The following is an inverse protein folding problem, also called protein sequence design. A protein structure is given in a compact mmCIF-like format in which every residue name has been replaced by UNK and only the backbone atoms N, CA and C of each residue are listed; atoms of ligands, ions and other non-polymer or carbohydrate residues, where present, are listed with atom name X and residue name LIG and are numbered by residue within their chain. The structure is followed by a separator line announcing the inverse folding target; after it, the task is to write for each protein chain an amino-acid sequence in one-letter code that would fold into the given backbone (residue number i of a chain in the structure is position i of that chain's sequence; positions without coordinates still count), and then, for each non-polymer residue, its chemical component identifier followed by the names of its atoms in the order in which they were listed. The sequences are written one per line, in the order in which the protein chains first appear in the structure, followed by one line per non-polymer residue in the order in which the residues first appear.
data_IF_987093957582
#
_entry.id   IF_987093957582
#
_cell.length_a   1.000
_cell.length_b   1.000
_cell.length_c   1.000
_cell.angle_alpha   90.00
_cell.angle_beta   90.00
_cell.angle_gamma   90.00
#
_symmetry.space_group_name_H-M   'P 1'
#
loop_
_entity.id
_entity.type
_entity.pdbx_description
1 polymer ?
#
# COMPACT_ATOMS: atom_id res chain seq x y z
N UNK A 1 13.26 -18.31 -5.32
CA UNK A 1 13.78 -17.67 -4.27
C UNK A 1 14.21 -16.27 -4.49
N UNK A 2 15.24 -15.87 -4.69
CA UNK A 2 15.36 -14.50 -5.76
C UNK A 2 15.10 -13.90 -6.58
N UNK A 3 14.33 -14.73 -7.43
CA UNK A 3 12.96 -13.92 -8.63
C UNK A 3 11.81 -12.99 -7.75
N UNK A 4 11.28 -13.86 -6.77
CA UNK A 4 10.02 -12.91 -5.94
C UNK A 4 10.60 -11.35 -5.39
N UNK A 5 11.99 -12.03 -4.43
CA UNK A 5 12.74 -10.97 -4.36
C UNK A 5 13.26 -9.56 -5.01
N UNK A 6 13.42 -9.91 -6.16
CA UNK A 6 14.18 -8.87 -7.48
C UNK A 6 12.76 -8.23 -8.14
N UNK A 7 11.52 -9.14 -7.89
CA UNK A 7 10.51 -8.48 -8.40
C UNK A 7 9.72 -7.83 -7.46
N UNK A 8 9.62 -8.09 -6.04
CA UNK A 8 9.35 -7.02 -4.90
C UNK A 8 10.24 -5.72 -4.88
N UNK A 9 11.47 -6.25 -5.04
CA UNK A 9 12.45 -5.03 -5.40
C UNK A 9 11.96 -3.48 -6.50
N UNK A 10 11.97 -4.87 -7.59
CA UNK A 10 11.34 -3.57 -8.81
C UNK A 10 9.73 -3.13 -8.35
N UNK A 11 9.10 -3.77 -7.91
CA UNK A 11 7.86 -2.75 -7.42
C UNK A 11 7.76 -2.02 -6.45
N UNK A 12 9.13 -2.35 -5.36
CA UNK A 12 9.07 -1.15 -4.39
C UNK A 12 9.07 0.08 -4.41
N UNK A 13 9.57 0.95 -5.49
CA UNK A 13 9.26 2.55 -5.52
C UNK A 13 7.38 2.58 -5.57
N UNK A 14 6.61 2.13 -6.65
CA UNK A 14 5.34 2.35 -6.60
C UNK A 14 4.51 1.69 -5.63
N UNK A 15 5.35 0.50 -4.97
CA UNK A 15 4.18 0.10 -3.59
C UNK A 15 4.69 1.78 -2.80
N UNK A 16 5.76 2.13 -2.26
CA UNK A 16 5.51 2.87 -1.74
C UNK A 16 5.38 4.31 -1.41
N UNK A 17 5.09 4.72 -3.51
CA UNK A 17 3.93 5.79 -3.86
C UNK A 17 2.65 5.80 -3.21
N UNK A 18 2.33 4.71 -3.58
CA UNK A 18 0.89 3.95 -3.64
C UNK A 18 0.45 4.27 -1.67
N UNK A 19 1.10 3.80 -0.92
CA UNK A 19 0.99 4.07 0.47
C UNK A 19 1.26 5.28 0.92
N UNK A 20 2.40 6.17 0.24
CA UNK A 20 2.81 7.69 0.57
C UNK A 20 1.56 8.46 0.23
N UNK A 21 0.35 8.08 -0.80
CA UNK A 21 -0.41 8.81 -1.30
C UNK A 21 -1.46 8.89 -0.36
N UNK A 22 -2.01 7.47 0.04
CA UNK A 22 -2.80 7.40 2.04
C UNK A 22 -2.44 7.97 2.26
N UNK A 23 -1.16 7.79 2.73
CA UNK A 23 -0.65 9.05 4.09
C UNK A 23 -0.95 9.75 4.03
N UNK A 24 -0.44 10.63 2.58
CA UNK A 24 -0.61 12.14 2.57
C UNK A 24 -1.90 12.38 2.58
N UNK A 25 -2.89 11.92 1.76
CA UNK A 25 -4.85 12.18 2.01
C UNK A 25 -5.39 12.33 3.62
N UNK A 26 -4.73 10.74 4.20
CA UNK A 26 -5.01 10.86 5.71
C UNK A 26 -4.37 12.19 6.52
N UNK A 27 -3.17 12.88 6.36
CA UNK A 27 -2.61 13.78 6.80
C UNK A 27 -3.55 15.26 6.63
N UNK A 28 -3.55 15.33 5.41
CA UNK A 28 -4.29 16.45 4.94
C UNK A 28 -5.65 16.33 5.48
N UNK A 29 -6.43 15.55 5.67
CA UNK A 29 -8.17 14.99 5.95
C UNK A 29 -7.91 15.33 7.98
N UNK A 30 -6.96 15.15 8.61
CA UNK A 30 -6.57 15.15 9.80
C UNK A 30 -7.33 13.79 10.67
N UNK A 31 -6.88 12.94 9.71
CA UNK A 31 -7.32 11.28 9.93
C UNK A 31 -6.21 10.72 10.70
N UNK A 32 -6.94 9.57 11.43
CA UNK A 32 -5.69 9.07 12.11
C UNK A 32 -4.66 8.15 10.79
N UNK A 33 -3.69 8.08 11.14
CA UNK A 33 -2.50 7.33 10.21
C UNK A 33 -2.48 6.09 11.43
N UNK A 34 -2.46 4.74 10.42
CA UNK A 34 -2.56 3.24 11.01
C UNK A 34 -2.65 2.41 10.33
N UNK A 35 -1.80 1.27 10.31
CA UNK A 35 -1.96 0.14 9.05
C UNK A 35 -3.10 0.07 8.58
N UNK A 36 -3.98 0.12 8.95
CA UNK A 36 -5.42 -0.05 8.83
C UNK A 36 -6.23 0.96 8.33
N UNK A 37 -5.84 2.07 8.92
CA UNK A 37 -6.31 3.30 8.05
C UNK A 37 -5.93 3.69 6.85
N UNK A 38 -4.86 3.65 6.87
CA UNK A 38 -3.58 3.57 5.18
C UNK A 38 -4.38 2.72 3.92
N UNK A 39 -4.62 1.15 4.86
CA UNK A 39 -5.49 -0.05 3.70
C UNK A 39 -6.31 0.37 3.62
N UNK A 40 -7.64 1.08 4.34
CA UNK A 40 -8.95 1.31 4.06
C UNK A 40 -8.25 2.96 2.93
N UNK A 41 -8.04 3.67 2.81
CA UNK A 41 -7.75 4.82 2.29
C UNK A 41 -7.27 4.40 0.66
N UNK A 42 -5.80 2.91 0.93
CA UNK A 42 -5.98 2.93 -0.68
C UNK A 42 -7.26 2.22 -1.52
N UNK A 43 -7.49 1.33 -0.79
CA UNK A 43 -9.03 0.72 -0.71
C UNK A 43 -9.95 2.05 -1.92
N UNK A 44 -10.09 2.73 -0.94
CA UNK A 44 -10.78 4.30 -1.24
C UNK A 44 -10.66 4.90 -2.59
N UNK A 45 -9.44 5.41 -2.40
CA UNK A 45 -8.49 6.05 -3.63
C UNK A 45 -8.28 5.09 -5.12
N UNK A 46 -8.32 3.84 -4.71
CA UNK A 46 -8.01 2.83 -6.31
C UNK A 46 -8.90 1.95 -6.49
N UNK A 47 -10.23 1.87 -6.85
CA UNK A 47 -11.24 1.59 -7.31
C UNK A 47 -10.99 0.95 -8.75
N UNK A 48 -11.45 -0.18 -9.12
CA UNK A 48 -12.07 -0.77 -10.71
C UNK A 48 -10.59 -1.31 -11.27
N UNK A 49 -10.48 -0.21 -12.03
CA UNK A 49 -9.75 -0.20 -13.43
C UNK A 49 -9.02 -0.27 -13.16
N UNK A 50 -8.02 0.97 -11.78
CA UNK A 50 -7.27 1.86 -10.83
C UNK A 50 -6.27 0.55 -10.21
N UNK A 51 -6.89 -0.58 -9.88
CA UNK A 51 -5.98 -1.99 -8.76
C UNK A 51 -5.14 -2.30 -10.16
N UNK A 52 -3.83 -1.83 -9.29
CA UNK A 52 -2.66 -2.74 -9.96
C UNK A 52 -2.22 -3.00 -9.07
N UNK A 53 -0.88 -3.94 -9.34
CA UNK A 53 -0.31 -4.87 -9.03
C UNK A 53 -0.08 -4.57 -7.41
N UNK A 54 0.82 -3.42 -7.55
CA UNK A 54 1.44 -2.23 -6.92
C UNK A 54 0.33 -1.55 -5.64
N UNK A 55 -1.10 -1.63 -5.81
CA UNK A 55 -2.36 -1.74 -4.85
C UNK A 55 -2.40 -2.75 -4.38
N UNK A 56 -2.50 -3.76 -4.92
CA UNK A 56 -2.71 -4.94 -4.29
C UNK A 56 -1.30 -5.67 -3.24
N UNK A 57 -0.38 -5.09 -3.23
CA UNK A 57 0.97 -5.70 -2.65
C UNK A 57 0.71 -4.66 -1.64
N UNK A 58 0.09 -3.43 -1.60
CA UNK A 58 0.14 -2.25 -0.72
C UNK A 58 -0.64 -2.82 0.12
N UNK A 59 -1.41 -3.32 0.35
CA UNK A 59 -2.36 -3.53 1.11
C UNK A 59 -2.52 -4.74 1.77
N UNK A 60 -1.37 -5.69 0.66
CA UNK A 60 -0.88 -7.08 1.70
C UNK A 60 0.03 -6.56 2.61
N UNK A 61 0.87 -5.91 2.45
CA UNK A 61 1.98 -5.77 3.07
C UNK A 61 1.29 -4.94 4.50
N UNK A 62 0.44 -3.37 4.66
CA UNK A 62 -0.08 -3.34 5.31
C UNK A 62 -1.11 -3.94 6.67
N UNK A 63 -1.95 -5.12 6.19
CA UNK A 63 -2.25 -6.42 6.19
C UNK A 63 -1.63 -7.45 6.84
N UNK A 64 -0.76 -7.58 6.46
CA UNK A 64 0.23 -9.19 7.03
C UNK A 64 0.38 -8.59 8.41
N UNK A 65 0.47 -9.81 9.05
CA UNK A 65 0.75 -9.73 10.45
C UNK A 65 2.21 -9.74 10.92
N UNK A 66 2.96 -8.66 11.53
CA UNK A 66 4.52 -8.82 11.32
C UNK A 66 4.63 -10.42 11.72
N UNK A 67 5.62 -10.88 10.78
CA UNK A 67 6.46 -12.02 11.06
C UNK A 67 7.10 -12.32 12.38
N UNK A 68 6.06 -12.75 13.56
CA UNK A 68 6.12 -13.36 14.55
C UNK A 68 7.10 -14.38 14.56
#
# INVERSE_FOLDING_TARGET
MDSEQEFFEQQRPEVAQVIGTAVMQLLTESGEVSKDSIAEMIEVLYQEEQVTLAVELAIDILRLPPEG
#
